data_IF_527454509692
#
_entry.id   IF_527454509692
#
_cell.length_a   1.000
_cell.length_b   1.000
_cell.length_c   1.000
_cell.angle_alpha   90.00
_cell.angle_beta   90.00
_cell.angle_gamma   90.00
#
_symmetry.space_group_name_H-M   'P 1'
#
loop_
_entity.id
_entity.type
_entity.pdbx_description
1 polymer ?
#
# COMPACT_ATOMS: atom_id res chain seq x y z
N UNK A 1 10.59 -3.11 4.56
CA UNK A 1 9.74 -2.03 4.30
C UNK A 1 8.70 -2.70 3.10
N UNK A 2 7.16 -3.25 3.06
CA UNK A 2 6.51 -3.89 1.79
C UNK A 2 6.95 -3.07 0.71
N UNK A 3 7.28 -4.05 0.06
CA UNK A 3 7.76 -3.34 -1.77
C UNK A 3 7.34 -4.62 -2.51
N UNK A 4 6.00 -5.13 -2.30
CA UNK A 4 5.30 -6.28 -3.38
C UNK A 4 3.96 -6.81 -2.04
N UNK A 5 3.39 -6.57 -2.96
CA UNK A 5 1.85 -6.62 -2.71
C UNK A 5 0.74 -7.14 -4.20
N UNK A 6 0.11 -8.25 -3.80
CA UNK A 6 -1.03 -8.44 -4.95
C UNK A 6 -2.25 -7.31 -4.60
N UNK A 7 -2.68 -6.79 -5.54
CA UNK A 7 -3.95 -6.13 -6.12
C UNK A 7 -5.50 -7.46 -6.21
N UNK A 8 -6.67 -6.93 -5.66
CA UNK A 8 -7.31 -8.08 -5.75
C UNK A 8 -8.16 -7.98 -7.16
N UNK A 9 -8.55 -8.85 -7.72
CA UNK A 9 -9.51 -9.00 -9.01
C UNK A 9 -10.71 -8.51 -9.19
N UNK A 10 -10.65 -7.76 -9.86
CA UNK A 10 -12.02 -7.11 -10.66
C UNK A 10 -13.29 -7.30 -9.26
N UNK A 11 -13.82 -9.36 -9.10
CA UNK A 11 -14.80 -9.66 -8.29
C UNK A 11 -14.23 -8.97 -6.60
N UNK A 12 -13.18 -8.91 -6.29
CA UNK A 12 -12.69 -8.84 -4.91
C UNK A 12 -12.68 -6.99 -4.78
N UNK A 13 -12.37 -6.81 -5.63
CA UNK A 13 -12.72 -5.00 -5.42
C UNK A 13 -13.87 -4.16 -5.44
N UNK A 14 -15.15 -5.01 -5.81
CA UNK A 14 -16.55 -4.90 -5.68
C UNK A 14 -16.61 -4.68 -4.27
N UNK A 15 -16.13 -5.94 -3.31
CA UNK A 15 -16.26 -6.32 -1.90
C UNK A 15 -15.44 -4.89 -1.12
N UNK A 16 -14.87 -4.04 -1.73
CA UNK A 16 -13.94 -2.68 -0.89
C UNK A 16 -15.25 -2.11 -1.28
N UNK A 17 -16.16 -2.45 -1.99
CA UNK A 17 -17.34 -0.89 -2.64
C UNK A 17 -16.97 0.15 -3.05
N UNK A 18 -16.29 -0.05 -4.27
CA UNK A 18 -15.85 0.40 -5.66
C UNK A 18 -16.49 -0.25 -6.95
N UNK A 19 -16.82 0.23 -8.00
CA UNK A 19 -17.52 0.17 -9.14
C UNK A 19 -16.41 0.05 -9.94
N UNK A 20 -16.27 -1.50 -10.73
CA UNK A 20 -14.87 -2.08 -11.59
C UNK A 20 -15.69 -1.92 -13.03
N UNK A 21 -16.73 -1.06 -13.17
CA UNK A 21 -17.01 -1.48 -14.49
C UNK A 21 -16.84 -0.80 -15.60
N UNK A 22 -16.03 0.69 -15.22
CA UNK A 22 -15.27 1.55 -16.25
C UNK A 22 -13.81 0.76 -16.04
N UNK A 23 -13.66 -0.11 -15.58
CA UNK A 23 -11.95 -0.25 -15.50
C UNK A 23 -11.86 -1.68 -16.21
N UNK A 24 -10.44 -1.12 -16.98
CA UNK A 24 -9.91 -2.72 -17.29
C UNK A 24 -8.41 -3.03 -16.84
N UNK A 25 -8.32 -3.76 -16.09
CA UNK A 25 -7.29 -3.85 -15.19
C UNK A 25 -6.25 -5.12 -16.07
N UNK A 26 -5.75 -4.44 -17.21
CA UNK A 26 -4.72 -5.02 -18.23
C UNK A 26 -3.56 -4.72 -17.31
N UNK A 27 -3.50 -4.71 -15.81
CA UNK A 27 -2.34 -4.99 -15.48
C UNK A 27 -1.90 -6.13 -14.64
N UNK A 28 -0.33 -6.14 -14.23
CA UNK A 28 0.17 -7.48 -13.32
C UNK A 28 -0.54 -7.28 -11.78
N UNK A 29 -1.16 -8.33 -11.18
CA UNK A 29 -1.66 -8.08 -9.80
C UNK A 29 -0.58 -8.39 -9.04
N UNK A 30 0.55 -8.76 -9.23
CA UNK A 30 1.56 -8.39 -8.11
C UNK A 30 2.43 -7.23 -9.06
N UNK A 31 2.34 -6.33 -7.96
CA UNK A 31 3.16 -5.03 -7.73
C UNK A 31 4.25 -4.63 -7.28
N UNK A 32 5.16 -4.16 -7.88
CA UNK A 32 6.75 -3.92 -7.61
C UNK A 32 6.67 -1.97 -7.64
N UNK A 33 7.92 -1.85 -6.89
CA UNK A 33 7.86 -0.27 -7.14
C UNK A 33 8.06 0.06 -8.34
N UNK A 34 7.39 1.21 -9.21
CA UNK A 34 7.24 1.77 -10.02
C UNK A 34 6.23 0.80 -11.35
N UNK A 35 5.56 0.08 -10.67
CA UNK A 35 4.52 -0.74 -11.58
C UNK A 35 3.34 0.20 -11.48
N UNK A 36 1.99 0.00 -12.42
CA UNK A 36 0.89 0.91 -12.07
C UNK A 36 0.31 -0.02 -11.54
N UNK A 37 -0.50 0.49 -10.08
CA UNK A 37 -1.44 -0.35 -9.42
C UNK A 37 -2.80 0.32 -9.04
N UNK A 38 -4.09 -0.58 -9.22
CA UNK A 38 -5.12 0.84 -8.77
C UNK A 38 -5.09 1.27 -7.48
N UNK A 39 -5.28 2.34 -6.41
CA UNK A 39 -5.83 3.44 -6.09
C UNK A 39 -7.24 3.38 -5.89
N UNK A 40 -7.74 3.89 -4.43
CA UNK A 40 -8.97 4.16 -3.94
C UNK A 40 -9.35 5.72 -3.95
N UNK A 41 -9.91 6.57 -4.35
CA UNK A 41 -10.23 7.69 -3.99
C UNK A 41 -11.85 8.23 -3.47
N UNK A 42 -11.46 9.34 -2.80
CA UNK A 42 -13.25 9.77 -2.09
C UNK A 42 -13.46 10.62 -3.77
N UNK A 43 -14.22 9.88 -4.44
CA UNK A 43 -15.22 10.56 -5.30
C UNK A 43 -16.56 11.43 -4.92
N UNK A 44 -17.10 11.67 -5.64
CA UNK A 44 -18.33 13.14 -5.33
C UNK A 44 -19.24 12.19 -4.55
N UNK A 45 -19.46 10.80 -4.85
CA UNK A 45 -21.10 10.03 -4.39
C UNK A 45 -20.57 8.98 -3.90
N UNK A 46 -19.11 8.33 -4.72
CA UNK A 46 -18.79 6.89 -4.01
C UNK A 46 -17.47 6.70 -4.25
N UNK A 47 -16.94 5.64 -3.62
CA UNK A 47 -15.69 5.74 -3.75
C UNK A 47 -14.89 5.17 -5.32
N UNK A 48 -13.93 5.84 -5.81
CA UNK A 48 -13.55 6.05 -7.50
C UNK A 48 -12.28 4.93 -6.94
N UNK A 49 -12.15 4.26 -8.27
CA UNK A 49 -10.92 3.61 -8.17
C UNK A 49 -10.35 4.54 -10.01
N UNK A 50 -8.72 4.64 -9.27
CA UNK A 50 -7.91 5.40 -10.13
C UNK A 50 -6.89 4.51 -10.68
N UNK A 51 -5.72 4.67 -11.26
CA UNK A 51 -4.51 3.66 -11.80
C UNK A 51 -3.25 4.80 -11.42
N UNK A 52 -2.30 4.28 -10.65
CA UNK A 52 -1.34 5.28 -10.07
C UNK A 52 -0.21 4.61 -10.10
N UNK A 53 1.15 5.32 -10.42
CA UNK A 53 2.26 4.59 -10.20
C UNK A 53 2.52 4.32 -8.35
N UNK A 54 2.81 3.34 -8.35
CA UNK A 54 3.58 2.61 -6.79
C UNK A 54 5.06 3.26 -6.45
N UNK A 55 5.09 4.17 -6.07
CA UNK A 55 6.74 4.49 -5.61
C UNK A 55 5.92 6.29 -5.96
N UNK A 56 5.87 7.29 -4.68
CA UNK A 56 5.41 8.55 -4.94
C UNK A 56 6.39 9.65 -5.82
N UNK A 57 6.13 9.92 -6.84
CA UNK A 57 7.03 10.72 -7.46
C UNK A 57 6.53 12.27 -7.27
N UNK A 58 7.64 13.10 -6.37
CA UNK A 58 7.18 14.38 -5.69
C UNK A 58 6.69 15.27 -7.19
N UNK A 59 6.04 16.90 -6.98
CA UNK A 59 6.03 17.08 -8.05
C UNK A 59 6.59 18.11 -8.56
N UNK A 60 7.61 18.13 -8.04
CA UNK A 60 8.92 18.72 -8.81
C UNK A 60 9.54 17.63 -9.42
N UNK A 61 9.53 16.11 -9.57
CA UNK A 61 10.32 15.44 -10.16
C UNK A 61 10.52 15.88 -11.52
N UNK A 62 11.28 15.15 -12.13
CA UNK A 62 11.64 15.40 -13.77
C UNK A 62 11.81 13.77 -14.00
N UNK A 63 11.86 12.67 -13.49
CA UNK A 63 12.57 11.55 -13.85
C UNK A 63 11.46 10.10 -12.83
N UNK A 64 11.69 9.41 -14.09
CA UNK A 64 10.50 8.29 -13.22
C UNK A 64 11.29 7.74 -12.26
N UNK A 65 12.76 7.49 -12.24
CA UNK A 65 13.53 7.03 -11.30
C UNK A 65 13.46 7.38 -9.50
N UNK A 66 12.48 8.10 -9.81
CA UNK A 66 12.44 8.23 -8.08
C UNK A 66 11.05 7.42 -7.28
N UNK A 67 10.68 6.58 -8.47
CA UNK A 67 9.42 6.11 -7.26
C UNK A 67 10.07 4.31 -6.76
N UNK A 68 11.51 4.16 -7.88
CA UNK A 68 12.30 3.00 -6.83
C UNK A 68 12.45 3.25 -5.31
N UNK A 69 12.17 4.43 -4.82
CA UNK A 69 12.99 4.58 -3.51
C UNK A 69 11.57 5.32 -2.59
N UNK A 70 10.61 5.72 -3.07
CA UNK A 70 9.56 6.54 -2.67
C UNK A 70 8.15 5.26 -2.60
N UNK A 71 8.17 4.33 -2.44
CA UNK A 71 7.22 3.28 -2.45
C UNK A 71 6.61 3.31 -1.07
N UNK A 72 7.24 3.56 0.29
CA UNK A 72 6.91 3.22 1.43
C UNK A 72 7.05 4.81 2.01
N UNK A 73 6.27 5.68 2.75
CA UNK A 73 6.54 6.78 3.70
C UNK A 73 6.39 6.33 5.08
N UNK A 74 7.23 6.61 5.91
CA UNK A 74 7.47 6.90 7.12
C UNK A 74 6.15 7.62 7.78
N UNK A 75 5.13 7.57 8.75
CA UNK A 75 4.69 8.70 9.50
C UNK A 75 5.18 9.39 10.37
N UNK A 76 6.28 8.53 10.99
CA UNK A 76 6.96 9.70 12.06
C UNK A 76 7.52 10.71 11.13
N UNK A 77 7.37 10.73 9.70
CA UNK A 77 8.59 11.60 8.91
C UNK A 77 7.77 12.13 7.96
N UNK A 78 6.67 11.95 6.63
CA UNK A 78 6.01 11.75 6.13
C UNK A 78 5.43 13.57 5.88
N UNK A 79 5.80 14.24 6.90
CA UNK A 79 5.03 15.94 6.86
C UNK A 79 6.62 16.36 7.02
N UNK A 80 7.67 16.02 6.92
CA UNK A 80 9.25 16.70 6.53
C UNK A 80 9.89 16.40 5.49
N UNK A 81 9.40 15.14 4.85
CA UNK A 81 10.38 14.39 3.59
C UNK A 81 10.03 15.26 2.47
N UNK A 82 11.40 16.31 1.72
CA UNK A 82 10.87 16.57 0.97
C UNK A 82 9.90 15.93 -0.72
N UNK A 83 10.29 14.52 -0.46
CA UNK A 83 9.21 13.79 -1.55
C UNK A 83 7.75 13.80 -0.97
N UNK A 84 7.48 13.63 0.34
CA UNK A 84 6.24 13.50 0.56
C UNK A 84 5.27 14.55 0.90
N UNK A 85 6.25 15.70 1.90
CA UNK A 85 5.69 16.49 2.74
C UNK A 85 4.74 17.27 1.46
N UNK A 86 4.75 17.47 0.26
CA UNK A 86 3.35 18.00 -0.46
C UNK A 86 2.16 17.41 -0.48
N UNK A 87 2.04 16.11 -0.52
CA UNK A 87 0.75 15.34 -0.67
C UNK A 87 0.55 15.37 0.80
N UNK A 88 1.34 15.29 1.68
CA UNK A 88 0.73 15.43 3.41
C UNK A 88 0.08 16.62 3.61
N UNK A 89 0.82 17.75 2.77
CA UNK A 89 0.30 19.15 3.52
C UNK A 89 -0.85 19.78 2.88
N UNK A 90 -1.50 18.97 1.55
CA UNK A 90 -2.87 19.18 1.12
C UNK A 90 -3.44 17.88 1.19
N UNK A 91 -3.18 16.96 2.23
CA UNK A 91 -4.26 15.76 2.30
C UNK A 91 -4.59 14.94 1.64
N UNK A 92 -3.71 14.81 0.30
CA UNK A 92 -3.73 13.27 -0.74
C UNK A 92 -3.43 12.29 -0.38
N UNK A 93 -4.95 12.12 0.26
CA UNK A 93 -5.63 10.42 0.76
C UNK A 93 -5.58 9.43 -0.16
N UNK A 94 -5.37 8.16 0.05
CA UNK A 94 -5.68 7.13 -0.79
C UNK A 94 -5.89 6.04 0.09
N UNK A 95 -6.99 4.98 -0.49
CA UNK A 95 -6.78 3.52 -0.05
C UNK A 95 -6.14 2.70 -0.88
N UNK A 96 -4.87 2.00 -0.78
CA UNK A 96 -4.02 0.96 -1.66
C UNK A 96 -5.19 -0.56 -1.17
N UNK A 97 -5.94 -1.23 -2.15
CA UNK A 97 -6.46 -2.31 -2.37
C UNK A 97 -5.31 -3.35 -2.10
N UNK A 98 -5.39 -4.36 -1.37
CA UNK A 98 -4.58 -5.23 -1.20
C UNK A 98 -5.59 -7.06 -1.06
N UNK A 99 -5.12 -8.19 -1.68
CA UNK A 99 -5.47 -9.40 -1.43
C UNK A 99 -4.75 -9.49 -0.79
N UNK A 100 -3.10 -9.61 -1.11
CA UNK A 100 -2.01 -10.54 0.30
C UNK A 100 -0.94 -9.23 -0.28
N UNK A 101 0.12 -9.55 0.98
CA UNK A 101 1.65 -8.93 0.88
C UNK A 101 2.66 -9.63 1.24
N UNK A 102 3.76 -9.04 1.08
CA UNK A 102 4.92 -10.24 0.58
C UNK A 102 6.13 -9.38 1.47
N UNK A 103 6.56 -9.94 2.39
CA UNK A 103 7.48 -9.61 3.75
C UNK A 103 8.40 -10.97 3.72
N UNK A 104 9.69 -10.47 3.52
CA UNK A 104 11.02 -11.36 3.83
C UNK A 104 10.92 -11.81 5.65
N UNK A 105 10.98 -12.95 5.84
CA UNK A 105 11.74 -13.21 6.94
C UNK A 105 12.91 -13.80 7.23
N UNK A 106 13.39 -13.67 8.02
CA UNK A 106 15.53 -14.25 8.08
C UNK A 106 15.16 -15.38 8.46
N UNK A 107 15.61 -16.55 8.44
CA UNK A 107 16.26 -17.98 9.21
C UNK A 107 17.11 -18.15 8.52
N UNK A 108 18.39 -18.06 9.80
CA UNK A 108 19.63 -18.27 9.47
C UNK A 108 20.44 -17.82 8.87
N UNK A 109 20.37 -16.49 8.94
CA UNK A 109 20.75 -15.48 8.22
C UNK A 109 20.37 -14.91 6.64
N UNK A 110 19.13 -15.72 6.02
CA UNK A 110 18.86 -15.99 4.85
C UNK A 110 17.40 -15.52 4.59
N UNK A 111 16.81 -14.25 3.81
CA UNK A 111 15.52 -14.19 3.55
C UNK A 111 14.94 -15.24 2.91
N UNK A 112 14.18 -15.52 3.46
CA UNK A 112 12.90 -16.44 3.17
C UNK A 112 11.35 -15.25 3.01
N UNK A 113 10.64 -15.90 1.88
CA UNK A 113 9.71 -14.91 1.80
C UNK A 113 8.18 -15.39 1.91
N UNK A 114 7.32 -14.62 2.86
CA UNK A 114 6.50 -14.93 3.33
C UNK A 114 4.99 -14.01 2.42
N UNK A 115 4.13 -14.99 2.50
CA UNK A 115 2.69 -14.31 2.18
C UNK A 115 2.09 -13.89 3.39
N UNK A 116 1.51 -12.39 3.52
CA UNK A 116 0.82 -12.23 4.41
C UNK A 116 -0.41 -11.59 3.90
N UNK A 117 -1.73 -11.96 4.57
CA UNK A 117 -3.28 -12.10 3.90
C UNK A 117 -4.19 -12.63 5.17
N UNK A 118 -5.20 -11.92 4.82
CA UNK A 118 -6.25 -12.01 6.05
C UNK A 118 -6.92 -13.48 5.93
N UNK A 119 -7.51 -13.79 7.16
CA UNK A 119 -7.66 -15.33 7.54
C UNK A 119 -8.66 -15.72 6.92
N UNK A 120 -9.83 -14.83 6.65
CA UNK A 120 -11.11 -14.74 5.80
C UNK A 120 -10.99 -14.42 4.11
N UNK A 121 -9.53 -14.60 3.69
CA UNK A 121 -9.33 -14.58 2.26
C UNK A 121 -10.01 -13.01 1.54
N UNK A 122 -10.85 -12.07 2.80
CA UNK A 122 -10.85 -11.01 1.53
C UNK A 122 -9.80 -10.12 1.45
N UNK A 123 -10.40 -8.78 0.11
CA UNK A 123 -9.48 -8.15 0.50
C UNK A 123 -9.34 -7.03 1.30
N UNK A 124 -8.35 -6.27 1.51
CA UNK A 124 -8.61 -5.30 2.65
C UNK A 124 -7.82 -3.76 2.24
N UNK A 125 -7.60 -2.58 3.02
CA UNK A 125 -7.27 -1.09 2.51
C UNK A 125 -6.26 -1.16 3.03
N UNK A 126 -5.29 -0.49 2.68
CA UNK A 126 -3.81 0.16 3.05
C UNK A 126 -3.67 1.45 3.05
N UNK A 127 -3.63 1.99 4.22
CA UNK A 127 -2.94 3.68 3.89
C UNK A 127 -2.06 4.44 3.27
N UNK A 128 -2.84 5.08 2.25
CA UNK A 128 -1.17 5.94 1.25
C UNK A 128 -1.73 7.18 1.35
N UNK A 129 -0.83 7.82 0.51
CA UNK A 129 -0.84 9.06 -0.05
C UNK A 129 -0.29 8.94 -2.36
N UNK A 130 -0.65 9.84 -2.36
CA UNK A 130 -0.82 10.22 -3.66
C UNK A 130 -0.28 11.77 -3.87
N UNK A 131 0.21 11.79 -5.13
CA UNK A 131 0.74 12.95 -5.85
C UNK A 131 1.02 12.75 -7.58
N UNK A 132 0.68 14.33 -7.94
CA UNK A 132 1.10 14.09 -9.16
C UNK A 132 2.21 14.54 -9.83
N UNK A 133 2.96 14.14 -10.55
CA UNK A 133 4.02 15.14 -11.01
C UNK A 133 3.92 15.05 -12.49
N UNK A 134 4.79 15.86 -13.27
CA UNK A 134 4.85 16.31 -14.70
C UNK A 134 5.80 15.93 -15.29
N UNK A 135 5.77 14.44 -15.96
CA UNK A 135 7.17 13.98 -16.37
C UNK A 135 7.10 13.97 -17.84
N UNK A 136 8.54 14.30 -18.88
CA UNK A 136 8.29 14.72 -19.92
C UNK A 136 6.61 15.12 -21.03
N UNK A 137 6.15 16.04 -20.28
CA UNK A 137 4.52 17.07 -20.72
C UNK A 137 3.69 15.96 -20.11
N UNK A 138 3.74 14.85 -19.79
CA UNK A 138 2.62 14.08 -18.90
C UNK A 138 2.68 13.83 -17.63
N UNK A 139 1.46 14.39 -17.26
CA UNK A 139 0.95 14.22 -15.69
C UNK A 139 0.59 12.62 -15.01
N UNK A 140 1.31 12.32 -14.36
CA UNK A 140 1.77 11.21 -13.50
C UNK A 140 1.19 10.99 -12.52
N UNK A 141 0.34 10.54 -12.05
CA UNK A 141 -0.44 10.37 -10.79
C UNK A 141 0.71 9.10 -10.16
N UNK A 142 1.16 9.45 -8.61
CA UNK A 142 1.94 8.15 -8.38
C UNK A 142 1.25 7.58 -6.66
N UNK A 143 1.74 6.84 -6.03
CA UNK A 143 1.36 6.49 -4.48
C UNK A 143 2.42 6.11 -3.71
N UNK A 144 2.37 6.40 -2.16
CA UNK A 144 3.14 5.92 -1.50
C UNK A 144 2.21 5.06 -0.49
N UNK A 145 2.63 4.07 0.12
CA UNK A 145 2.19 2.93 1.58
C UNK A 145 2.34 3.54 2.58
N UNK A 146 1.53 4.38 3.31
CA UNK A 146 2.17 4.70 4.78
C UNK A 146 1.96 3.11 5.66
N UNK A 147 3.49 3.44 6.43
CA UNK A 147 4.10 2.53 7.32
C UNK A 147 3.81 3.28 8.63
N UNK A 148 4.26 2.00 9.59
CA UNK A 148 4.36 2.67 11.12
C UNK A 148 5.50 1.57 12.10
N UNK A 149 6.03 1.87 12.89
CA UNK A 149 6.79 1.44 13.37
C UNK A 149 6.17 0.08 14.57
N UNK A 150 6.76 -1.18 14.17
CA UNK A 150 6.51 -2.35 14.43
C UNK A 150 7.12 -3.06 15.24
N UNK A 151 7.94 -2.72 15.94
CA UNK A 151 8.96 -3.68 16.46
C UNK A 151 8.49 -4.40 17.71
N UNK A 152 7.72 -3.77 18.33
CA UNK A 152 6.90 -4.26 19.38
C UNK A 152 5.27 -5.40 18.83
N UNK A 153 5.30 -5.02 17.49
CA UNK A 153 4.14 -5.62 16.95
C UNK A 153 4.27 -7.81 17.29
N UNK A 154 2.57 -8.04 17.82
CA UNK A 154 3.09 -9.64 17.96
C UNK A 154 3.40 -10.33 17.04
N UNK A 155 2.54 -9.35 15.61
CA UNK A 155 2.71 -10.74 14.39
C UNK A 155 4.30 -9.80 13.67
N UNK A 156 3.81 -8.81 13.50
CA UNK A 156 5.07 -8.39 12.50
C UNK A 156 6.15 -7.98 12.58
N UNK A 157 6.52 -8.21 13.90
CA UNK A 157 7.55 -7.85 14.35
C UNK A 157 9.30 -9.05 13.41
N UNK A 158 8.29 -9.97 13.20
CA UNK A 158 8.95 -11.24 13.07
C UNK A 158 9.67 -10.98 11.34
N UNK A 159 9.05 -9.64 10.52
CA UNK A 159 9.46 -9.88 9.04
C UNK A 159 11.05 -9.18 9.25
N UNK A 160 11.04 -8.73 8.09
CA UNK A 160 12.49 -7.68 7.73
C UNK A 160 13.66 -8.43 7.86
N UNK A 161 14.64 -7.53 7.66
CA UNK A 161 16.36 -8.06 8.24
C UNK A 161 16.13 -7.48 9.79
N UNK A 162 17.15 -8.80 10.16
CA UNK A 162 17.08 -8.98 12.04
C UNK A 162 17.98 -7.18 12.19
N UNK A 163 18.44 -6.61 12.03
CA UNK A 163 18.98 -5.17 12.27
C UNK A 163 18.47 -3.95 11.68
N UNK A 164 17.26 -4.55 10.85
CA UNK A 164 16.24 -3.45 10.33
C UNK A 164 15.26 -2.96 11.39
N UNK A 165 15.03 -1.09 11.77
CA UNK A 165 13.97 -1.09 12.10
C UNK A 165 12.48 -1.70 11.34
N UNK A 166 11.66 -2.76 12.37
CA UNK A 166 10.15 -3.24 12.20
C UNK A 166 9.20 -2.45 12.00
N UNK A 167 8.93 -2.42 10.38
CA UNK A 167 7.90 -1.52 9.46
C UNK A 167 6.77 -2.20 9.49
N UNK A 168 5.30 -2.00 9.47
CA UNK A 168 4.21 -2.64 8.67
C UNK A 168 3.72 -1.06 8.49
N UNK A 169 2.84 -1.77 7.40
CA UNK A 169 1.78 -1.46 6.45
C UNK A 169 0.62 -1.11 7.67
N UNK A 170 0.13 0.18 7.48
CA UNK A 170 -1.37 0.64 8.09
C UNK A 170 -2.46 0.44 7.81
N UNK A 171 -3.53 -0.86 8.07
CA UNK A 171 -4.59 -1.45 7.57
C UNK A 171 -5.93 -0.01 7.82
N UNK A 172 -6.45 0.16 7.26
CA UNK A 172 -7.74 0.91 7.25
C UNK A 172 -9.09 -0.23 7.38
N UNK A 173 -9.57 -0.22 8.05
CA UNK A 173 -10.80 -0.72 8.89
C UNK A 173 -11.99 -0.16 7.81
N UNK A 174 -13.37 -0.85 7.40
CA UNK A 174 -13.84 -0.68 6.49
C UNK A 174 -14.73 0.48 7.14
N UNK A 175 -14.93 0.84 8.20
CA UNK A 175 -16.06 1.52 9.20
C UNK A 175 -15.34 3.01 8.54
N UNK A 176 -13.77 2.96 8.55
CA UNK A 176 -13.00 3.74 8.72
C UNK A 176 -12.31 4.66 7.30
N UNK A 177 -12.86 3.80 6.32
CA UNK A 177 -12.15 4.25 4.76
C UNK A 177 -12.46 5.22 4.06
N UNK A 178 -13.55 5.65 4.50
CA UNK A 178 -14.32 7.22 4.00
C UNK A 178 -13.84 7.89 4.52
N UNK A 179 -13.40 8.20 6.62
CA UNK A 179 -13.06 8.93 7.37
C UNK A 179 -11.70 9.56 7.02
N UNK A 180 -10.81 8.36 6.64
CA UNK A 180 -9.03 8.79 6.07
C UNK A 180 -9.56 9.36 4.98
N UNK A 181 -10.41 9.08 3.96
CA UNK A 181 -9.98 9.63 2.86
C UNK A 181 -10.15 10.84 2.86
N UNK A 182 -11.34 11.82 3.61
CA UNK A 182 -11.58 12.79 3.68
C UNK A 182 -10.83 13.64 5.00
N UNK A 183 -9.96 12.85 5.93
CA UNK A 183 -9.00 13.32 6.92
C UNK A 183 -8.34 14.30 6.63
N UNK A 184 -8.12 15.28 7.53
CA UNK A 184 -6.58 16.44 7.01
C UNK A 184 -5.85 15.76 7.91
N UNK A 185 -4.89 16.42 7.47
CA UNK A 185 -3.05 15.77 7.89
C UNK A 185 -3.47 16.27 9.21
N UNK A 186 -3.84 17.02 10.07
CA UNK A 186 -3.48 16.90 11.78
C UNK A 186 -4.30 16.31 12.50
N UNK A 187 -5.43 15.40 11.69
CA UNK A 187 -6.28 14.31 12.05
C UNK A 187 -6.00 13.27 11.75
N UNK A 188 -4.88 12.68 10.62
CA UNK A 188 -4.47 11.66 10.01
C UNK A 188 -3.85 10.82 11.20
N UNK A 189 -3.32 11.46 11.83
CA UNK A 189 -3.36 10.11 13.05
C UNK A 189 -3.72 9.43 14.23
N UNK A 190 -5.00 9.48 13.61
CA UNK A 190 -5.72 8.89 14.57
C UNK A 190 -6.14 7.72 13.95
N UNK A 191 -5.85 7.66 12.52
CA UNK A 191 -6.27 5.83 11.76
C UNK A 191 -4.54 5.31 11.77
N UNK A 192 -3.49 5.95 12.52
CA UNK A 192 -2.59 5.20 12.41
C UNK A 192 -2.47 3.29 13.12
N UNK A 193 -3.83 2.64 12.46
CA UNK A 193 -3.52 1.37 13.69
C UNK A 193 -2.56 0.59 13.66
N UNK A 194 -2.28 0.29 14.47
CA UNK A 194 -1.82 -1.18 13.97
C UNK A 194 -2.33 -2.34 13.55
N UNK A 195 -1.42 -3.34 12.65
CA UNK A 195 -2.74 -4.62 12.40
C UNK A 195 -3.17 -5.08 13.40
N UNK A 196 -4.25 -5.60 12.57
CA UNK A 196 -5.40 -6.30 13.68
C UNK A 196 -4.59 -7.89 13.59
N UNK A 197 -4.94 -8.70 14.70
CA UNK A 197 -5.26 -9.84 14.46
C UNK A 197 -6.17 -10.67 13.81
N UNK A 198 -6.21 -10.64 12.45
CA UNK A 198 -6.90 -10.94 11.35
C UNK A 198 -6.20 -11.62 10.13
N UNK A 199 -4.98 -11.46 10.34
CA UNK A 199 -3.56 -11.86 9.43
C UNK A 199 -3.35 -13.40 9.81
N UNK A 200 -2.56 -14.19 8.65
CA UNK A 200 -1.84 -14.97 8.89
C UNK A 200 -0.92 -15.33 7.60
N UNK A 201 -0.28 -15.96 7.87
CA UNK A 201 0.99 -16.07 7.17
C UNK A 201 1.88 -17.30 6.67
N UNK A 202 2.33 -17.59 5.68
CA UNK A 202 2.73 -19.05 4.78
C UNK A 202 4.15 -18.45 4.17
N UNK A 203 4.85 -19.60 4.35
CA UNK A 203 5.88 -19.21 2.78
C UNK A 203 5.23 -19.12 1.47
N UNK A 204 6.00 -18.21 0.74
CA UNK A 204 5.76 -17.80 -0.74
C UNK A 204 5.32 -19.32 -1.73
N UNK A 205 6.77 -19.67 -1.57
CA UNK A 205 6.58 -21.04 -2.43
C UNK A 205 5.70 -22.11 -2.54
N UNK A 206 5.07 -22.11 -0.95
CA UNK A 206 3.80 -23.43 -0.73
C UNK A 206 2.62 -23.10 -1.51
N UNK A 207 2.25 -21.67 -2.58
CA UNK A 207 1.25 -21.92 -3.30
C UNK A 207 1.84 -21.99 -4.07
N UNK A 208 2.86 -22.74 -4.69
CA UNK A 208 3.51 -23.02 -6.33
C UNK A 208 3.00 -24.49 -6.29
N UNK A 209 3.17 -24.86 -4.95
CA UNK A 209 2.95 -26.63 -5.11
C UNK A 209 1.08 -26.82 -5.11
N UNK A 210 0.12 -25.75 -4.99
CA UNK A 210 -1.30 -26.25 -5.30
C UNK A 210 -1.96 -25.68 -6.73
N UNK A 211 -1.21 -25.34 -7.55
CA UNK A 211 -1.27 -24.63 -8.43
C UNK A 211 -1.19 -26.07 -10.36
N UNK A 212 -0.93 -27.48 -9.48
CA UNK A 212 -1.15 -28.74 -10.29
C UNK A 212 -2.14 -29.31 -10.42
N UNK A 213 -3.53 -28.83 -10.43
CA UNK A 213 -4.16 -30.02 -11.22
C UNK A 213 -4.84 -29.44 -12.42
#
# INVERSE_FOLDING_TARGET
MCSNYLFPNKRNLTLLGVDTSQFDLELKDHVFPSYHAPIILNGSDHLELDIAKFGLLPSWAKELKFSSHTYNARTESVADKPSFRHAWKYSKFCLVPVQEFYEPKYINGKPHWYTIKRKDDQPFTVAGIYDDAVINGNKVRSFSMLTINSDHHPFMKQFHAPKDEKRSIIVIPEQYRKDWLTADREHAHEYFFQMPDEFVTFPRDEQKQNVLF
#
